data_IF_949623431190
#
_entry.id   IF_949623431190
#
_cell.length_a   1.000
_cell.length_b   1.000
_cell.length_c   1.000
_cell.angle_alpha   90.00
_cell.angle_beta   90.00
_cell.angle_gamma   90.00
#
_symmetry.space_group_name_H-M   'P 1'
#
loop_
_entity.id
_entity.type
_entity.pdbx_description
1 polymer ?
#
# COMPACT_ATOMS: atom_id res chain seq x y z
N UNK A 1 4.43 -23.81 0.16
CA UNK A 1 4.09 -22.72 1.51
C UNK A 1 4.67 -21.49 1.69
N UNK A 2 5.44 -21.33 1.49
CA UNK A 2 6.25 -19.96 1.44
C UNK A 2 4.73 -18.72 0.63
N UNK A 3 5.24 -19.05 -0.39
CA UNK A 3 4.15 -17.91 -1.55
C UNK A 3 3.15 -17.41 -0.97
N UNK A 4 2.19 -19.15 -0.73
CA UNK A 4 0.57 -18.66 -0.45
C UNK A 4 0.98 -17.98 1.25
N UNK A 5 2.03 -18.04 2.15
CA UNK A 5 1.63 -17.25 3.23
C UNK A 5 1.96 -15.78 3.07
N UNK A 6 3.05 -15.55 1.98
CA UNK A 6 3.15 -14.12 1.32
C UNK A 6 2.02 -13.65 0.84
N UNK A 7 1.30 -14.00 0.21
CA UNK A 7 0.28 -13.59 -0.87
C UNK A 7 -0.88 -13.40 0.15
N UNK A 8 -1.37 -14.48 1.23
CA UNK A 8 -2.43 -14.14 2.40
C UNK A 8 -1.69 -13.14 3.18
N UNK A 9 -0.73 -12.66 3.42
CA UNK A 9 -0.21 -11.69 4.14
C UNK A 9 -0.11 -10.38 3.37
N UNK A 10 -0.26 -10.20 2.04
CA UNK A 10 -0.32 -9.02 1.34
C UNK A 10 -1.95 -8.63 1.29
N UNK A 11 -2.71 -9.81 0.68
CA UNK A 11 -3.78 -10.25 0.50
C UNK A 11 -5.34 -9.25 2.19
N UNK A 12 -4.56 -9.60 3.22
CA UNK A 12 -4.69 -9.22 4.35
C UNK A 12 -4.82 -8.15 4.78
N UNK A 13 -3.72 -7.73 4.77
CA UNK A 13 -3.12 -6.11 4.79
C UNK A 13 -3.96 -5.70 3.85
N UNK A 14 -4.14 -5.73 2.71
CA UNK A 14 -5.11 -5.13 1.89
C UNK A 14 -6.85 -4.86 2.17
N UNK A 15 -7.32 -6.09 2.36
CA UNK A 15 -8.33 -5.96 2.40
C UNK A 15 -8.70 -5.35 3.73
N UNK A 16 -7.65 -5.55 4.91
CA UNK A 16 -7.96 -4.66 6.65
C UNK A 16 -7.94 -3.21 5.86
N UNK A 17 -6.61 -2.79 5.10
CA UNK A 17 -6.35 -1.76 5.19
C UNK A 17 -8.15 -0.54 4.52
N UNK A 18 -8.13 -1.31 3.20
CA UNK A 18 -9.66 -1.03 2.68
C UNK A 18 -10.61 -1.01 3.56
N UNK A 19 -11.11 -1.75 4.08
CA UNK A 19 -11.67 -2.03 5.33
C UNK A 19 -12.18 -0.79 5.87
N UNK A 20 -10.79 -0.32 6.66
CA UNK A 20 -10.40 0.64 7.71
C UNK A 20 -11.28 2.05 6.88
N UNK A 21 -10.37 2.27 5.84
CA UNK A 21 -10.81 3.37 5.15
C UNK A 21 -12.48 3.77 4.99
N UNK A 22 -12.88 2.41 4.08
CA UNK A 22 -14.50 2.04 4.23
C UNK A 22 -15.01 2.97 5.54
N UNK A 23 -14.85 2.17 6.40
CA UNK A 23 -16.00 1.90 7.63
C UNK A 23 -15.14 3.74 8.47
N UNK A 24 -14.05 4.20 8.04
CA UNK A 24 -14.14 5.56 8.57
C UNK A 24 -14.36 6.78 7.86
N UNK A 25 -14.45 6.73 6.76
CA UNK A 25 -14.97 7.36 5.65
C UNK A 25 -17.10 7.29 6.08
N UNK A 26 -17.34 5.96 6.50
CA UNK A 26 -18.99 6.36 6.43
C UNK A 26 -19.39 7.34 8.00
N UNK A 27 -18.37 7.82 8.79
CA UNK A 27 -18.80 8.93 9.46
C UNK A 27 -18.87 10.10 9.18
N UNK A 28 -20.02 10.52 8.94
CA UNK A 28 -19.77 11.73 9.07
C UNK A 28 -19.24 13.19 9.68
N UNK A 29 -18.98 12.58 10.57
CA UNK A 29 -17.35 13.70 11.10
C UNK A 29 -16.29 13.79 10.53
N UNK A 30 -15.61 12.61 9.60
CA UNK A 30 -14.42 12.10 8.89
C UNK A 30 -14.64 13.14 7.56
N UNK A 31 -15.68 13.72 6.96
CA UNK A 31 -15.78 14.68 5.69
C UNK A 31 -14.95 15.77 5.74
N UNK A 32 -13.79 15.54 4.53
CA UNK A 32 -12.90 16.55 4.59
C UNK A 32 -11.79 16.64 5.08
N UNK A 33 -12.04 15.11 5.83
CA UNK A 33 -10.45 14.67 6.94
C UNK A 33 -9.96 13.93 6.02
N UNK A 34 -8.61 13.26 6.45
CA UNK A 34 -7.61 12.39 6.25
C UNK A 34 -7.51 11.15 7.74
N UNK A 35 -7.50 10.08 7.00
CA UNK A 35 -7.56 8.55 7.90
C UNK A 35 -5.83 8.33 8.47
N UNK A 36 -5.17 8.37 9.78
CA UNK A 36 -4.19 8.14 10.61
C UNK A 36 -4.44 7.33 11.14
N UNK A 37 -5.17 6.44 11.68
CA UNK A 37 -5.55 5.27 11.80
C UNK A 37 -5.40 3.88 12.09
N UNK A 38 -5.32 2.77 12.62
CA UNK A 38 -4.68 1.38 12.13
C UNK A 38 -3.76 1.34 10.99
N UNK A 39 -3.80 0.81 9.89
CA UNK A 39 -2.68 0.47 8.80
C UNK A 39 -2.01 1.65 8.73
N UNK A 40 -3.18 2.68 8.53
CA UNK A 40 -2.96 3.74 7.86
C UNK A 40 -2.28 5.07 9.05
N UNK A 41 -2.25 4.62 9.76
CA UNK A 41 -0.85 4.92 11.07
C UNK A 41 0.47 4.41 10.97
N UNK A 42 1.03 3.70 10.16
CA UNK A 42 2.08 3.51 9.52
C UNK A 42 2.14 3.66 8.77
N UNK A 43 1.54 3.58 7.50
CA UNK A 43 2.07 3.57 5.86
C UNK A 43 0.68 4.37 5.45
N UNK A 44 0.85 5.33 4.22
CA UNK A 44 0.28 6.31 3.88
C UNK A 44 -0.74 5.64 3.04
N UNK A 45 -0.12 4.35 2.36
CA UNK A 45 -0.44 3.72 1.11
C UNK A 45 -0.19 2.11 1.93
N UNK A 46 -1.56 1.96 2.76
CA UNK A 46 -0.92 0.19 3.04
C UNK A 46 -1.70 -0.56 2.29
N UNK A 47 -2.88 -0.29 1.41
CA UNK A 47 -3.63 -1.13 0.87
C UNK A 47 -2.79 -1.22 -0.67
N UNK A 48 -1.83 -0.50 -0.96
CA UNK A 48 -1.01 -0.41 -2.08
C UNK A 48 0.36 -1.34 -2.27
N UNK A 49 0.80 -1.47 -0.72
CA UNK A 49 1.76 -2.25 0.03
C UNK A 49 1.04 -3.53 0.22
N UNK A 50 0.21 -3.86 0.28
CA UNK A 50 -0.66 -5.16 0.93
C UNK A 50 -0.47 -6.09 -0.97
N UNK A 51 -0.87 -5.03 -1.93
CA UNK A 51 -1.12 -5.34 -3.52
C UNK A 51 -0.26 -6.05 -3.77
N UNK A 52 1.36 -5.25 -3.80
CA UNK A 52 2.48 -5.55 -3.99
C UNK A 52 2.90 -6.53 -3.14
N UNK A 53 2.75 -7.07 -1.69
CA UNK A 53 3.54 -7.99 -1.35
C UNK A 53 2.33 -9.22 -1.93
N UNK A 54 0.98 -9.14 -2.68
CA UNK A 54 0.47 -10.21 -3.10
C UNK A 54 0.92 -10.49 -3.94
N UNK A 55 1.32 -9.82 -5.24
CA UNK A 55 1.86 -10.05 -6.67
C UNK A 55 3.33 -10.54 -6.05
N UNK A 56 4.12 -10.81 -5.49
CA UNK A 56 5.13 -11.64 -5.17
C UNK A 56 5.04 -12.57 -4.43
N UNK A 57 4.22 -12.71 -3.75
CA UNK A 57 3.55 -14.39 -3.13
C UNK A 57 3.17 -14.93 -4.41
N UNK A 58 2.08 -14.33 -5.25
CA UNK A 58 2.13 -15.08 -6.39
C UNK A 58 3.47 -15.47 -7.31
N UNK A 59 4.21 -14.51 -7.13
CA UNK A 59 5.77 -14.89 -8.15
C UNK A 59 6.33 -15.94 -7.40
N UNK A 60 6.52 -15.97 -6.01
CA UNK A 60 7.33 -16.92 -5.33
C UNK A 60 6.11 -18.24 -5.27
N UNK A 61 4.92 -18.24 -5.68
CA UNK A 61 3.98 -19.25 -5.56
C UNK A 61 4.35 -20.65 -7.07
N UNK A 62 4.19 -19.32 -8.25
CA UNK A 62 4.60 -20.32 -9.54
C UNK A 62 5.89 -20.69 -9.28
N UNK A 63 6.87 -20.00 -8.50
CA UNK A 63 8.55 -19.92 -8.96
C UNK A 63 8.93 -21.45 -9.06
N UNK A 64 8.34 -22.19 -8.16
CA UNK A 64 8.44 -24.04 -8.15
C UNK A 64 8.45 -24.68 -9.33
N UNK A 65 7.77 -24.05 -9.98
CA UNK A 65 7.30 -24.77 -11.46
C UNK A 65 8.59 -23.67 -12.77
N UNK A 66 8.67 -22.94 -12.18
CA UNK A 66 9.71 -22.42 -13.40
C UNK A 66 11.19 -23.23 -13.81
N UNK A 67 11.25 -22.92 -14.73
CA UNK A 67 12.25 -23.42 -15.79
C UNK A 67 13.46 -22.40 -16.69
N UNK A 68 14.31 -22.29 -16.83
CA UNK A 68 15.29 -21.24 -18.16
C UNK A 68 14.17 -20.69 -18.03
N UNK A 69 13.77 -19.92 -19.37
CA UNK A 69 13.04 -18.56 -19.55
C UNK A 69 12.16 -18.00 -18.58
N UNK A 70 11.55 -18.93 -17.97
CA UNK A 70 10.25 -18.55 -16.98
C UNK A 70 10.55 -18.05 -15.55
N UNK A 71 11.81 -18.06 -15.15
CA UNK A 71 12.14 -16.94 -14.33
C UNK A 71 11.83 -15.50 -14.69
N UNK A 72 11.92 -15.12 -16.39
CA UNK A 72 11.76 -14.01 -16.68
C UNK A 72 9.84 -12.93 -15.91
N UNK A 73 9.55 -14.48 -15.16
CA UNK A 73 7.87 -13.41 -14.76
C UNK A 73 8.31 -12.94 -13.82
N UNK A 74 10.04 -12.87 -13.34
CA UNK A 74 10.09 -11.89 -12.02
C UNK A 74 9.52 -10.05 -12.39
N UNK A 75 9.74 -10.02 -14.07
CA UNK A 75 9.26 -8.79 -14.77
C UNK A 75 7.71 -8.06 -14.04
N UNK A 76 7.16 -9.69 -13.97
CA UNK A 76 5.54 -9.12 -13.26
C UNK A 76 5.79 -8.49 -11.92
N UNK A 77 5.58 -8.94 -10.90
CA UNK A 77 5.78 -8.20 -9.79
C UNK A 77 6.92 -7.23 -9.23
N UNK A 78 7.90 -6.87 -10.50
CA UNK A 78 8.62 -5.46 -10.39
C UNK A 78 7.36 -4.41 -11.29
N UNK A 79 6.84 -5.04 -12.37
CA UNK A 79 6.07 -3.98 -13.30
C UNK A 79 5.40 -3.51 -12.72
N UNK A 80 4.76 -4.36 -11.76
CA UNK A 80 3.10 -4.08 -11.14
C UNK A 80 3.66 -3.08 -10.18
N UNK A 81 4.67 -2.94 -9.12
CA UNK A 81 5.46 -2.01 -8.07
C UNK A 81 5.45 -1.08 -8.79
N UNK A 82 6.56 -1.40 -10.51
CA UNK A 82 6.65 0.23 -10.67
C UNK A 82 5.17 1.18 -11.41
N UNK A 83 4.30 -0.05 -11.79
CA UNK A 83 3.11 1.06 -11.91
C UNK A 83 2.66 1.44 -11.02
N UNK A 84 2.40 0.90 -9.64
CA UNK A 84 1.96 0.95 -8.66
C UNK A 84 2.22 2.60 -7.85
N UNK A 85 3.61 2.62 -7.59
CA UNK A 85 4.05 3.26 -6.96
C UNK A 85 4.51 4.95 -7.50
N UNK A 86 4.79 4.73 -8.99
CA UNK A 86 5.16 5.94 -9.85
C UNK A 86 3.84 5.99 -10.93
N UNK A 87 3.67 5.69 -11.25
CA UNK A 87 2.27 5.65 -12.25
C UNK A 87 1.05 6.12 -11.75
N UNK A 88 -0.04 5.37 -11.02
CA UNK A 88 -1.49 4.94 -11.02
C UNK A 88 -1.82 5.33 -9.42
N UNK A 89 -0.72 4.55 -8.45
CA UNK A 89 -1.39 4.59 -7.22
C UNK A 89 -0.68 6.02 -6.28
N UNK A 90 0.27 5.07 -6.03
CA UNK A 90 0.72 5.99 -4.25
C UNK A 90 1.66 7.58 -5.31
N UNK A 91 1.75 7.74 -6.36
CA UNK A 91 2.24 9.34 -6.43
C UNK A 91 1.00 10.08 -6.43
N UNK A 92 -0.21 9.37 -7.75
CA UNK A 92 -1.20 10.01 -8.06
C UNK A 92 -2.07 10.59 -6.62
N UNK A 93 -2.36 9.70 -5.75
CA UNK A 93 -2.63 9.77 -4.66
C UNK A 93 -1.80 11.09 -3.76
N UNK A 94 -1.05 10.78 -3.38
CA UNK A 94 -0.38 11.94 -2.79
C UNK A 94 -0.15 13.10 -3.74
N UNK A 95 -0.43 13.36 -4.96
CA UNK A 95 -0.60 14.38 -5.22
C UNK A 95 -1.89 15.42 -5.12
N UNK A 96 -3.29 14.32 -4.91
CA UNK A 96 -4.13 14.19 -4.65
C UNK A 96 -4.66 15.16 -3.31
N UNK A 97 -3.86 14.20 -2.14
CA UNK A 97 -3.59 14.36 -0.99
C UNK A 97 -3.10 15.85 -0.55
N UNK A 98 -1.93 16.19 -0.97
CA UNK A 98 -1.09 17.21 -1.39
C UNK A 98 -1.94 18.71 -1.46
N UNK A 99 -3.09 18.67 -2.53
CA UNK A 99 -3.64 19.24 -2.83
C UNK A 99 -5.00 19.52 -2.28
N UNK A 100 -5.92 18.78 -1.51
CA UNK A 100 -6.98 18.14 -1.05
C UNK A 100 -6.60 19.11 0.72
N UNK A 101 -5.23 18.77 1.28
CA UNK A 101 -4.81 19.20 2.74
C UNK A 101 -3.65 19.59 2.89
N UNK A 102 -2.71 19.86 1.65
CA UNK A 102 -1.73 20.74 2.09
C UNK A 102 -1.55 21.84 2.48
N UNK A 103 -0.41 21.91 3.45
CA UNK A 103 -0.68 23.62 4.17
C UNK A 103 -1.57 23.51 5.60
N UNK A 104 -2.00 22.03 5.56
CA UNK A 104 -2.88 22.16 7.21
C UNK A 104 -1.18 21.45 7.83
N UNK A 105 -0.95 22.00 8.74
CA UNK A 105 -0.04 21.64 9.98
C UNK A 105 0.00 20.12 10.08
N UNK A 106 -1.45 19.63 10.23
CA UNK A 106 -1.63 18.06 10.99
C UNK A 106 -1.47 17.07 9.74
N UNK A 107 -1.50 17.36 8.52
CA UNK A 107 -1.16 17.10 7.35
C UNK A 107 0.30 16.96 6.82
N UNK A 108 0.93 17.74 7.18
CA UNK A 108 2.31 18.26 6.95
C UNK A 108 2.80 17.05 8.29
N UNK A 109 2.53 17.03 9.44
CA UNK A 109 3.14 16.27 10.29
C UNK A 109 3.05 14.80 10.15
N UNK A 110 1.44 14.43 9.85
CA UNK A 110 1.48 13.37 9.45
C UNK A 110 2.62 12.11 7.85
N UNK A 111 2.03 13.69 7.14
CA UNK A 111 3.37 13.11 5.81
C UNK A 111 5.02 12.84 6.24
N UNK A 112 5.38 13.66 7.25
CA UNK A 112 6.42 13.56 7.45
C UNK A 112 6.83 12.20 8.52
N UNK A 113 5.75 12.06 9.55
CA UNK A 113 5.71 10.74 10.26
C UNK A 113 5.68 9.84 9.84
N UNK A 114 5.51 9.75 8.94
CA UNK A 114 4.22 8.49 8.56
C UNK A 114 4.82 7.61 7.11
N UNK A 115 5.47 6.84 7.00
CA UNK A 115 6.05 6.17 5.90
C UNK A 115 5.10 6.01 4.99
N UNK A 116 5.61 6.24 3.39
CA UNK A 116 5.13 6.77 2.25
C UNK A 116 4.30 5.25 2.00
N UNK A 117 4.87 4.13 2.00
CA UNK A 117 4.71 2.59 1.20
C UNK A 117 4.70 1.60 2.21
N UNK A 118 5.73 1.68 2.64
CA UNK A 118 5.99 0.04 4.07
C UNK A 118 5.06 0.57 5.01
N UNK A 119 4.96 -0.48 5.51
CA UNK A 119 4.07 -0.46 7.06
C UNK A 119 5.29 -0.28 7.90
N UNK A 120 5.77 0.69 8.49
CA UNK A 120 6.88 1.28 9.08
C UNK A 120 6.63 2.11 10.51
N UNK A 121 7.33 1.48 11.85
CA UNK A 121 6.53 3.16 12.85
C UNK A 121 6.96 4.28 12.60
N UNK A 122 6.68 5.10 12.74
CA UNK A 122 6.55 6.71 13.09
C UNK A 122 7.58 6.85 13.09
N UNK A 123 8.38 8.01 12.41
CA UNK A 123 9.71 8.78 12.67
C UNK A 123 9.43 9.46 13.63
N UNK A 124 10.49 9.92 14.33
CA UNK A 124 10.71 10.75 15.28
C UNK A 124 11.11 12.39 14.89
#
# INVERSE_FOLDING_TARGET
>A
AYGIAVWVTGFAIEVISDRQKSSWRENPGNKGKFIEEGLWYYSRHPNMFGECILWTGQFILCSATFRGLQWSAVFSPVFVFLLIYFVSGVKMLEERADKKWGGSKNYENYKRTTSKFVILPKKK
#
